data_IF_822731328415
#
_entry.id   IF_822731328415
#
_cell.length_a   1.000
_cell.length_b   1.000
_cell.length_c   1.000
_cell.angle_alpha   90.00
_cell.angle_beta   90.00
_cell.angle_gamma   90.00
#
_symmetry.space_group_name_H-M   'P 1'
#
loop_
_entity.id
_entity.type
_entity.pdbx_description
1 polymer ?
#
# COMPACT_ATOMS: atom_id res chain seq x y z
N UNK A 1 -7.14 -0.23 -2.36
CA UNK A 1 -6.37 -1.51 -2.45
C UNK A 1 -4.69 -1.37 -2.14
N UNK A 2 -4.38 0.19 -2.46
CA UNK A 2 -3.17 0.43 -2.66
C UNK A 2 -2.85 1.96 -1.43
N UNK A 3 -3.55 2.76 -0.98
CA UNK A 3 -3.19 3.85 0.38
C UNK A 3 -2.67 2.55 1.46
N UNK A 4 -3.40 1.19 1.62
CA UNK A 4 -2.86 -0.17 2.24
C UNK A 4 -1.70 -0.37 1.69
N UNK A 5 -1.03 -0.25 0.11
CA UNK A 5 0.34 -0.31 -0.21
C UNK A 5 1.14 0.86 0.52
N UNK A 6 0.65 1.88 0.18
CA UNK A 6 1.59 3.01 0.71
C UNK A 6 1.28 2.94 2.76
N UNK A 7 0.01 2.50 2.95
CA UNK A 7 0.49 2.43 4.70
C UNK A 7 1.21 1.08 5.03
N UNK A 8 1.25 0.09 4.47
CA UNK A 8 1.93 -1.26 4.61
C UNK A 8 2.93 -0.96 4.65
N UNK A 9 4.16 -0.02 3.38
CA UNK A 9 5.44 0.59 3.33
C UNK A 9 5.76 1.84 4.10
N UNK A 10 4.71 2.28 4.93
CA UNK A 10 5.09 3.45 5.71
C UNK A 10 5.01 2.61 7.24
N UNK A 11 4.60 1.72 7.08
CA UNK A 11 5.03 0.85 9.25
C UNK A 11 6.20 0.16 8.61
N UNK A 12 6.36 -0.25 7.45
CA UNK A 12 7.66 -0.97 7.33
C UNK A 12 8.88 -0.10 7.62
N UNK A 13 8.86 1.65 7.08
CA UNK A 13 9.97 2.52 7.76
C UNK A 13 9.87 3.23 8.49
N UNK A 14 8.39 3.09 9.12
CA UNK A 14 8.28 4.02 10.38
C UNK A 14 9.20 2.78 11.68
N UNK A 15 9.01 1.23 11.47
CA UNK A 15 9.38 0.61 12.61
C UNK A 15 11.19 0.63 12.32
N UNK A 16 11.52 0.86 11.12
CA UNK A 16 12.94 1.11 11.19
C UNK A 16 14.31 2.30 11.49
N UNK A 17 13.09 3.36 11.66
CA UNK A 17 13.68 4.42 12.18
C UNK A 17 14.73 4.60 13.00
N UNK A 18 15.63 4.65 12.91
CA UNK A 18 17.18 5.65 13.41
C UNK A 18 18.24 5.21 13.15
N UNK A 19 18.48 4.14 11.78
CA UNK A 19 19.78 4.58 10.85
C UNK A 19 19.29 4.11 9.50
N UNK A 20 18.81 5.58 8.81
CA UNK A 20 19.24 5.51 7.76
C UNK A 20 20.10 5.63 7.13
N UNK A 21 21.05 4.34 6.73
CA UNK A 21 22.31 4.70 5.87
C UNK A 21 21.76 4.91 4.33
N UNK A 22 21.75 4.73 3.38
CA UNK A 22 21.61 4.99 1.83
C UNK A 22 21.90 3.89 1.55
N UNK A 23 21.35 2.09 1.46
CA UNK A 23 21.87 1.23 0.97
C UNK A 23 21.54 1.23 -0.30
N UNK A 24 22.71 1.39 -1.05
CA UNK A 24 22.59 1.28 -3.03
C UNK A 24 21.58 0.67 -3.45
N UNK A 25 20.74 1.33 -3.74
CA UNK A 25 19.28 0.66 -4.84
C UNK A 25 19.97 -0.17 -5.77
N UNK A 26 20.18 -2.20 -5.57
CA UNK A 26 20.31 -3.00 -6.53
C UNK A 26 19.51 -2.41 -7.83
N UNK A 27 19.85 -2.54 -8.92
CA UNK A 27 19.25 -2.16 -10.19
C UNK A 27 18.23 -3.01 -10.27
N UNK A 28 17.52 -2.92 -10.68
CA UNK A 28 16.25 -4.16 -11.00
C UNK A 28 17.15 -5.28 -12.15
N UNK A 29 16.94 -6.57 -11.91
CA UNK A 29 17.80 -8.02 -12.13
C UNK A 29 16.34 -7.90 -13.07
N UNK A 30 16.75 -7.89 -14.57
CA UNK A 30 15.86 -8.05 -15.82
C UNK A 30 15.53 -9.48 -15.64
N UNK A 31 14.79 -9.69 -15.43
CA UNK A 31 14.34 -11.79 -15.84
C UNK A 31 13.90 -12.04 -14.53
N UNK A 32 13.15 -11.49 -13.66
CA UNK A 32 12.52 -12.38 -13.02
C UNK A 32 10.96 -12.86 -13.92
N UNK A 33 10.56 -13.91 -14.29
CA UNK A 33 9.46 -14.29 -14.43
C UNK A 33 8.32 -13.93 -13.14
N UNK A 34 7.37 -13.10 -13.73
CA UNK A 34 6.50 -12.49 -12.40
C UNK A 34 5.38 -13.53 -12.46
N UNK A 35 5.17 -13.78 -10.99
CA UNK A 35 3.93 -14.95 -11.46
C UNK A 35 2.44 -14.61 -11.34
N UNK A 36 1.80 -15.75 -12.55
CA UNK A 36 0.84 -15.61 -12.83
C UNK A 36 0.30 -15.01 -14.22
N UNK A 37 -0.95 -14.96 -14.75
CA UNK A 37 -1.12 -14.66 -15.77
C UNK A 37 -1.49 -13.33 -15.97
N UNK A 38 -0.96 -12.29 -17.30
CA UNK A 38 -1.44 -11.22 -17.58
C UNK A 38 -3.59 -11.09 -16.93
N UNK A 39 -3.34 -10.01 -16.53
CA UNK A 39 -4.32 -9.56 -15.93
C UNK A 39 -5.46 -9.48 -16.80
N UNK A 40 -6.86 -9.78 -16.96
CA UNK A 40 -7.95 -9.49 -17.31
C UNK A 40 -7.91 -7.92 -17.58
N UNK A 41 -8.46 -6.84 -18.49
CA UNK A 41 -9.00 -5.91 -18.45
C UNK A 41 -10.03 -5.07 -17.27
N UNK A 42 -10.70 -6.02 -16.86
CA UNK A 42 -11.79 -5.98 -15.95
C UNK A 42 -11.66 -5.93 -14.79
N UNK A 43 -10.45 -6.52 -14.22
CA UNK A 43 -10.11 -7.23 -13.15
C UNK A 43 -8.87 -5.70 -12.59
N UNK A 44 -8.28 -5.30 -13.86
CA UNK A 44 -7.74 -4.09 -13.45
C UNK A 44 -8.15 -2.58 -13.28
N UNK A 45 -9.46 -2.91 -13.97
CA UNK A 45 -10.50 -1.44 -13.64
C UNK A 45 -11.05 -1.55 -12.16
N UNK A 46 -11.45 -3.22 -11.96
CA UNK A 46 -11.54 -3.75 -9.78
C UNK A 46 -10.47 -3.03 -9.18
N UNK A 47 -9.48 -3.40 -9.78
CA UNK A 47 -8.03 -2.82 -8.89
C UNK A 47 -7.91 -1.46 -8.77
N UNK A 48 -8.35 -0.59 -10.17
CA UNK A 48 -7.53 0.54 -9.99
C UNK A 48 -8.90 1.66 -8.93
N UNK A 49 -10.49 0.81 -9.37
CA UNK A 49 -11.31 1.88 -8.65
C UNK A 49 -11.15 1.15 -6.57
N UNK A 50 -11.16 0.04 -6.41
CA UNK A 50 -10.22 -0.31 -5.07
C UNK A 50 -9.31 0.75 -4.49
N UNK A 51 -8.27 0.71 -5.43
CA UNK A 51 -7.27 1.66 -4.87
C UNK A 51 -7.66 3.21 -5.09
N UNK A 52 -8.15 3.96 -5.78
CA UNK A 52 -9.08 5.17 -5.91
C UNK A 52 -9.73 5.61 -4.89
N UNK A 53 -10.63 4.63 -4.07
CA UNK A 53 -11.56 4.36 -2.99
C UNK A 53 -10.62 4.64 -1.64
N UNK A 54 -9.60 3.58 -1.89
CA UNK A 54 -8.89 3.86 -0.74
C UNK A 54 -7.43 4.67 0.06
N UNK A 55 -7.57 5.47 -1.71
CA UNK A 55 -7.02 7.03 -1.42
C UNK A 55 -7.55 7.92 -0.50
N UNK A 56 -9.12 7.82 -1.18
CA UNK A 56 -10.03 8.76 -0.76
C UNK A 56 -10.20 8.83 0.82
N UNK A 57 -10.26 7.23 1.25
CA UNK A 57 -10.77 7.00 2.66
C UNK A 57 -9.38 7.47 3.53
N UNK A 58 -8.27 7.45 3.05
CA UNK A 58 -6.66 7.82 3.52
C UNK A 58 -7.08 9.22 3.58
N UNK A 59 -7.04 9.65 2.66
CA UNK A 59 -7.24 11.52 2.76
C UNK A 59 -7.99 12.21 3.64
N UNK A 60 -8.95 11.49 3.61
CA UNK A 60 -10.48 11.45 4.65
C UNK A 60 -9.78 11.45 5.86
N UNK A 61 -9.32 10.75 6.34
CA UNK A 61 -8.33 9.99 7.78
C UNK A 61 -9.50 9.36 8.22
N UNK A 62 -10.09 8.46 7.39
CA UNK A 62 -11.33 7.71 7.91
C UNK A 62 -10.19 5.90 7.90
N UNK A 63 -10.29 5.70 9.30
CA UNK A 63 -9.57 4.67 9.36
C UNK A 63 -10.11 3.34 9.06
N UNK A 64 -11.51 2.94 9.14
CA UNK A 64 -12.11 2.25 9.11
C UNK A 64 -12.60 2.52 7.63
N UNK A 65 -12.72 2.75 7.01
CA UNK A 65 -12.65 2.96 5.66
C UNK A 65 -11.35 2.56 4.75
N UNK A 66 -10.47 3.21 5.01
CA UNK A 66 -9.18 2.54 4.93
C UNK A 66 -8.86 0.82 4.90
N UNK A 67 -9.09 0.01 6.11
CA UNK A 67 -9.28 -1.06 6.92
C UNK A 67 -10.13 -2.25 6.02
N UNK A 68 -11.37 -1.31 5.55
CA UNK A 68 -11.98 -2.48 4.91
C UNK A 68 -11.14 -2.88 3.65
N UNK A 69 -10.70 -2.38 3.02
CA UNK A 69 -9.83 -2.54 1.81
C UNK A 69 -8.70 -3.66 2.14
N UNK A 70 -8.60 -3.89 3.17
CA UNK A 70 -7.31 -4.76 3.41
C UNK A 70 -8.28 -6.00 4.66
N UNK A 71 -7.32 -6.82 4.25
CA UNK A 71 -8.04 -8.31 4.48
C UNK A 71 -7.71 -8.62 6.10
N UNK A 72 -8.67 -9.45 6.93
CA UNK A 72 -8.52 -9.65 8.36
C UNK A 72 -7.33 -11.06 8.26
N UNK A 73 -7.12 -11.76 7.51
CA UNK A 73 -5.93 -12.66 7.13
C UNK A 73 -4.66 -11.83 6.61
N UNK A 74 -4.71 -10.58 6.72
CA UNK A 74 -2.95 -9.55 5.77
C UNK A 74 -2.27 -10.30 6.75
N UNK A 75 -1.32 -10.28 6.41
CA UNK A 75 0.16 -11.04 6.72
C UNK A 75 0.95 -10.75 5.69
N UNK A 76 1.99 -9.91 5.71
CA UNK A 76 3.53 -9.40 6.03
C UNK A 76 4.26 -9.35 6.73
N UNK A 77 5.37 -10.67 7.21
CA UNK A 77 5.81 -10.39 8.28
C UNK A 77 6.78 -9.11 8.45
N UNK A 78 6.65 -8.53 9.80
CA UNK A 78 5.79 -9.00 10.61
C UNK A 78 4.58 -8.07 11.19
N UNK A 79 3.94 -7.79 9.80
CA UNK A 79 3.10 -7.02 9.31
C UNK A 79 1.50 -7.40 9.42
N UNK A 80 0.74 -6.92 10.58
CA UNK A 80 -0.57 -7.72 10.03
C UNK A 80 -1.55 -6.59 10.51
N UNK A 81 -3.22 -6.75 10.05
CA UNK A 81 -4.16 -5.94 9.81
C UNK A 81 -4.22 -4.78 11.24
N UNK A 82 -3.84 -5.01 12.09
CA UNK A 82 -3.51 -4.83 13.78
C UNK A 82 -2.36 -3.20 13.93
N UNK A 83 -1.44 -4.56 13.20
CA UNK A 83 -0.16 -2.86 13.18
C UNK A 83 -0.46 -1.97 12.30
N UNK A 84 -1.42 -2.04 10.96
CA UNK A 84 -1.46 -1.34 9.92
C UNK A 84 -2.36 -0.40 10.95
N UNK A 85 -3.67 -0.91 11.27
CA UNK A 85 -4.59 -0.05 12.22
C UNK A 85 -3.78 1.15 13.63
N UNK A 86 -2.75 0.78 13.96
CA UNK A 86 -2.28 2.11 14.38
C UNK A 86 -1.52 2.74 14.34
N UNK A 87 -0.94 2.11 13.24
CA UNK A 87 0.09 3.45 12.20
C UNK A 87 -0.41 4.06 11.61
N UNK A 88 -2.08 3.87 11.41
CA UNK A 88 -2.95 5.03 10.57
C UNK A 88 -3.81 6.04 11.68
N UNK A 89 -3.50 5.25 13.32
CA UNK A 89 -3.55 6.24 14.27
C UNK A 89 -2.61 6.84 14.67
N UNK A 90 -1.62 6.85 14.16
CA UNK A 90 -0.75 7.51 14.78
C UNK A 90 -0.28 8.28 13.52
N UNK A 91 -0.58 8.32 12.28
CA UNK A 91 -0.21 9.10 11.08
C UNK A 91 -1.00 10.19 11.68
N UNK A 92 -2.76 9.87 11.57
CA UNK A 92 -3.87 10.93 11.33
C UNK A 92 -3.60 11.92 12.62
N UNK A 93 -3.08 11.42 13.81
CA UNK A 93 -2.31 11.63 14.91
C UNK A 93 -1.75 13.47 14.41
N UNK A 94 -0.68 12.76 13.88
CA UNK A 94 0.65 13.87 13.44
C UNK A 94 0.27 14.51 12.30
N UNK A 95 -0.85 13.95 11.56
CA UNK A 95 -0.69 15.11 10.26
C UNK A 95 -2.10 15.79 10.44
N UNK A 96 -2.81 16.62 9.60
CA UNK A 96 -3.99 16.68 9.47
C UNK A 96 -4.52 17.17 8.37
N UNK A 97 -3.66 16.75 7.19
CA UNK A 97 -3.99 16.84 6.02
C UNK A 97 -2.38 15.90 5.22
N UNK A 98 -3.08 14.57 4.52
CA UNK A 98 -2.67 13.82 3.71
C UNK A 98 -2.68 13.76 2.54
N UNK A 99 -1.74 13.57 1.71
CA UNK A 99 -2.00 13.42 0.04
C UNK A 99 -1.22 11.78 -0.08
N UNK A 100 -1.95 11.13 -0.69
CA UNK A 100 -1.06 9.76 -1.86
C UNK A 100 -1.69 10.05 -3.24
N UNK A 101 -0.37 9.67 -3.93
CA UNK A 101 -0.54 9.83 -5.46
C UNK A 101 0.32 8.16 -5.41
N UNK A 102 -0.82 7.14 -6.44
CA UNK A 102 -0.44 6.08 -6.45
C UNK A 102 -0.69 5.61 -8.05
N UNK A 103 0.09 4.91 -8.76
CA UNK A 103 -0.41 4.01 -9.95
C UNK A 103 -0.26 2.74 -9.95
N UNK A 104 -0.91 2.02 -10.50
CA UNK A 104 -0.62 0.68 -10.53
C UNK A 104 0.54 0.28 -11.97
N UNK A 105 1.50 -0.30 -11.88
CA UNK A 105 2.11 -0.47 -13.24
C UNK A 105 1.97 -1.57 -13.90
N UNK A 106 2.04 -2.40 -12.67
CA UNK A 106 1.42 -3.71 -13.96
C UNK A 106 0.63 -5.09 -12.74
N UNK A 107 -0.11 -5.39 -13.28
CA UNK A 107 -0.70 -6.42 -12.09
C UNK A 107 -0.85 -8.00 -13.53
N UNK A 108 -0.85 -9.19 -12.08
CA UNK A 108 -0.89 -10.31 -12.69
C UNK A 108 -1.47 -10.74 -11.84
N UNK A 109 -2.64 -12.14 -12.62
CA UNK A 109 -3.46 -12.71 -11.80
C UNK A 109 -3.09 -14.28 -11.58
N UNK A 110 -3.48 -14.75 -10.40
CA UNK A 110 -3.64 -16.42 -10.31
C UNK A 110 -4.85 -16.86 -9.15
N UNK A 111 -5.59 -17.20 -9.89
CA UNK A 111 -6.62 -17.60 -9.37
C UNK A 111 -7.41 -16.39 -8.86
N UNK A 112 -7.87 -16.17 -7.29
CA UNK A 112 -8.24 -15.35 -6.70
C UNK A 112 -7.55 -14.59 -6.16
N UNK A 113 -6.20 -14.69 -6.58
CA UNK A 113 -5.14 -13.79 -6.10
C UNK A 113 -4.38 -12.64 -7.67
N UNK A 114 -4.09 -11.86 -6.95
CA UNK A 114 -3.41 -10.47 -8.38
C UNK A 114 -2.48 -10.19 -7.55
N UNK A 115 -1.31 -9.76 -8.16
CA UNK A 115 0.42 -9.71 -7.60
C UNK A 115 0.13 -8.33 -8.48
N UNK A 116 0.31 -7.16 -7.39
CA UNK A 116 0.29 -5.54 -7.97
C UNK A 116 1.52 -5.05 -7.90
N UNK A 117 1.83 -4.26 -9.01
CA UNK A 117 3.03 -3.76 -8.82
C UNK A 117 2.55 -2.64 -9.22
N UNK A 118 3.10 -1.64 -8.09
CA UNK A 118 3.08 -0.01 -8.07
C UNK A 118 4.00 0.90 -7.90
N UNK A 119 3.83 2.08 -8.30
CA UNK A 119 4.72 3.38 -7.87
C UNK A 119 4.03 4.42 -7.03
N UNK A 120 4.43 4.73 -6.16
CA UNK A 120 3.44 5.89 -5.72
C UNK A 120 4.38 6.36 -4.71
N UNK A 121 3.86 7.64 -3.87
CA UNK A 121 3.93 8.39 -3.25
C UNK A 121 3.14 9.26 -2.01
N UNK A 122 3.27 9.36 -0.59
CA UNK A 122 2.48 10.08 0.48
C UNK A 122 3.62 10.90 0.98
N UNK A 123 2.60 12.01 1.16
CA UNK A 123 3.07 13.09 1.68
C UNK A 123 2.02 13.60 2.71
N UNK A 124 2.73 14.37 4.20
CA UNK A 124 1.49 14.55 5.13
C UNK A 124 2.25 16.70 5.44
N UNK A 125 1.43 17.12 5.84
CA UNK A 125 0.70 18.39 6.39
C UNK A 125 1.08 18.00 8.27
N UNK A 126 2.24 18.54 8.35
CA UNK A 126 2.36 18.43 10.07
C UNK A 126 1.43 19.16 10.79
N UNK A 127 0.33 18.73 12.00
CA UNK A 127 -0.23 19.61 12.29
C UNK A 127 -0.28 20.39 13.24
N UNK A 128 1.14 20.62 13.58
CA UNK A 128 1.20 21.52 14.52
C UNK A 128 2.37 23.13 14.15
N UNK A 129 2.72 22.48 12.66
CA UNK A 129 3.82 23.29 12.02
C UNK A 129 3.19 23.80 10.60
N UNK A 130 2.63 23.17 10.39
CA UNK A 130 1.77 23.65 8.89
C UNK A 130 2.91 22.96 7.88
N UNK A 131 3.80 22.31 8.08
CA UNK A 131 5.02 21.51 7.05
C UNK A 131 4.21 20.68 6.89
N UNK A 132 4.87 20.83 4.82
CA UNK A 132 4.40 19.41 4.39
C UNK A 132 5.98 19.13 4.18
N UNK A 133 5.92 17.40 5.24
CA UNK A 133 6.59 16.55 4.71
C UNK A 133 6.77 15.29 3.84
N UNK A 134 7.20 14.72 3.10
CA UNK A 134 6.99 13.38 2.51
C UNK A 134 7.14 12.38 3.31
N UNK A 135 6.46 11.52 3.14
CA UNK A 135 6.37 10.56 4.42
C UNK A 135 6.95 8.90 3.69
N UNK A 136 6.70 8.68 2.40
CA UNK A 136 7.21 7.05 1.90
C UNK A 136 6.57 7.71 0.40
N UNK A 137 7.79 7.14 -0.54
CA UNK A 137 7.97 7.00 -1.70
C UNK A 137 8.47 5.58 -2.19
N UNK A 138 7.55 4.83 -3.41
CA UNK A 138 8.37 3.36 -3.50
C UNK A 138 8.27 3.08 -5.39
N UNK A 139 8.55 2.31 -6.09
CA UNK A 139 8.83 2.48 -7.52
C UNK A 139 8.78 0.70 -7.66
N UNK A 140 7.52 1.00 -8.54
CA UNK A 140 7.74 -0.55 -8.94
C UNK A 140 7.76 -1.68 -7.69
N UNK A 141 7.48 -1.74 -6.73
CA UNK A 141 7.31 -2.59 -5.77
C UNK A 141 5.73 -3.94 -5.68
N UNK A 142 6.10 -5.02 -5.77
CA UNK A 142 4.71 -6.15 -5.23
C UNK A 142 4.33 -5.60 -4.32
N UNK A 143 2.79 -6.47 -4.63
CA UNK A 143 1.80 -6.62 -3.48
C UNK A 143 0.84 -7.45 -3.85
N UNK A 144 0.29 -8.25 -2.59
CA UNK A 144 -0.72 -9.51 -3.24
C UNK A 144 -1.95 -9.07 -2.82
N UNK A 145 -2.86 -9.07 -3.47
CA UNK A 145 -4.53 -8.96 -3.19
C UNK A 145 -5.28 -9.83 -3.47
N UNK A 146 -6.15 -10.19 -2.72
CA UNK A 146 -6.79 -11.61 -2.70
C UNK A 146 -8.41 -10.86 -3.09
N UNK A 147 -9.12 -11.56 -3.68
CA UNK A 147 -10.76 -11.48 -4.10
C UNK A 147 -11.46 -12.11 -3.02
N UNK A 148 -11.80 -11.28 -1.72
CA UNK A 148 -12.49 -11.64 -0.88
C UNK A 148 -14.37 -11.69 -1.04
N UNK A 149 -15.22 -12.30 -0.92
CA UNK A 149 -16.92 -11.91 -0.93
C UNK A 149 -16.78 -11.00 -2.16
N UNK A 150 -16.02 -11.21 -3.28
CA UNK A 150 -16.41 -10.16 -4.46
C UNK A 150 -15.58 -9.01 -4.55
N UNK A 151 -14.71 -8.62 -3.65
CA UNK A 151 -14.36 -7.43 -3.13
C UNK A 151 -12.74 -7.72 -3.44
N UNK A 152 -11.95 -7.38 -4.02
CA UNK A 152 -10.10 -6.75 -3.87
C UNK A 152 -10.21 -6.33 -2.26
N UNK A 153 -8.99 -6.98 -1.75
CA UNK A 153 -8.77 -6.74 -0.85
C UNK A 153 -7.25 -7.01 -0.23
N UNK A 154 -5.95 -6.02 0.16
CA UNK A 154 -5.19 -5.84 0.23
C UNK A 154 -4.66 -7.64 1.44
N UNK A 155 -4.09 -8.58 0.62
CA UNK A 155 -3.53 -9.47 1.45
C UNK A 155 -2.36 -9.81 2.09
N UNK A 156 -0.98 -9.40 1.37
CA UNK A 156 0.35 -9.51 1.91
C UNK A 156 0.67 -10.71 1.30
N UNK A 157 1.62 -11.47 1.70
CA UNK A 157 2.98 -12.06 1.63
C UNK A 157 2.77 -13.35 2.62
N UNK A 158 1.47 -14.03 2.24
CA UNK A 158 2.22 -15.50 3.64
C UNK A 158 3.01 -16.02 2.98
N UNK A 159 4.36 -16.57 3.69
CA UNK A 159 5.26 -17.02 3.52
C UNK A 159 4.71 -18.57 4.66
#
# INVERSE_FOLDING_TARGET
MVVTFAVVKLVAALSLGLFATPLAADAPQAGKVLPGDPTPRKVILELQQALAHAIERFQAMDEAGVLSHVSDHYRTDPLTKAAIREQLRVMFALYDTLRAQVRIDEARTAGEQAWVYSTGEVSGRLRWFGTWTPILSWQHEPEVARREQGVWRLYGYQQ
#
